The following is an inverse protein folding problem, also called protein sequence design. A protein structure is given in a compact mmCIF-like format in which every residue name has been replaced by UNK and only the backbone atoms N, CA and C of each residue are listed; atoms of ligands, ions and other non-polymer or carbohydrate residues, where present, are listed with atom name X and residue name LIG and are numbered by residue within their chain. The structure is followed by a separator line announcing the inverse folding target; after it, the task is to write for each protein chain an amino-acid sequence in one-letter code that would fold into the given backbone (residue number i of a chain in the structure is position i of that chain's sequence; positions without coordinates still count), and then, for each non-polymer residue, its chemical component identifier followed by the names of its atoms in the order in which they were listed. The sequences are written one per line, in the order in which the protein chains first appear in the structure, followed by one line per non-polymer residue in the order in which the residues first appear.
data_IF_354069706195
#
_entry.id   IF_354069706195
#
_cell.length_a   1.000
_cell.length_b   1.000
_cell.length_c   1.000
_cell.angle_alpha   90.00
_cell.angle_beta   90.00
_cell.angle_gamma   90.00
#
_symmetry.space_group_name_H-M   'P 1'
#
loop_
_entity.id
_entity.type
_entity.pdbx_description
1 polymer ?
#
# COMPACT_ATOMS: atom_id res chain seq x y z
N UNK A 1 -5.53 -21.56 31.97
CA UNK A 1 -4.56 -20.45 33.31
C UNK A 1 -3.13 -21.19 33.45
N UNK A 2 -1.93 -20.85 33.27
CA UNK A 2 -2.00 -19.84 33.59
C UNK A 2 -0.92 -19.15 32.46
N UNK A 3 -0.95 -17.70 31.84
CA UNK A 3 0.12 -17.04 31.91
C UNK A 3 1.56 -17.29 31.45
N UNK A 4 1.89 -17.62 29.98
CA UNK A 4 3.32 -17.29 29.24
C UNK A 4 3.08 -15.54 29.27
N UNK A 5 3.20 -14.46 29.70
CA UNK A 5 3.76 -13.61 29.34
C UNK A 5 4.48 -13.82 28.47
N UNK A 6 4.85 -13.55 27.28
CA UNK A 6 6.03 -13.51 26.55
C UNK A 6 6.55 -12.51 26.69
N UNK A 7 7.87 -12.29 27.87
CA UNK A 7 8.50 -11.49 27.81
C UNK A 7 9.32 -11.00 26.51
N UNK A 8 9.54 -9.88 26.84
CA UNK A 8 10.09 -8.84 25.50
C UNK A 8 11.41 -9.32 25.10
N UNK A 9 11.56 -10.65 25.51
CA UNK A 9 12.44 -11.30 25.00
C UNK A 9 12.18 -11.79 23.09
N UNK A 10 11.08 -12.57 22.47
CA UNK A 10 11.38 -13.08 21.51
C UNK A 10 10.84 -11.83 20.21
N UNK A 11 10.25 -10.61 20.72
CA UNK A 11 10.41 -9.57 20.16
C UNK A 11 11.68 -8.97 19.25
N UNK A 12 12.87 -9.63 19.66
CA UNK A 12 14.40 -9.02 19.32
C UNK A 12 14.82 -10.09 18.35
N UNK A 13 15.14 -9.93 17.07
CA UNK A 13 15.57 -10.59 16.18
C UNK A 13 16.73 -11.15 16.44
N UNK A 14 17.24 -12.30 16.26
CA UNK A 14 18.89 -12.73 16.01
C UNK A 14 19.69 -12.26 15.04
N UNK A 15 21.32 -12.58 14.94
CA UNK A 15 21.55 -12.10 13.96
C UNK A 15 21.69 -12.63 12.75
N UNK A 16 20.85 -14.14 12.83
CA UNK A 16 20.82 -14.77 11.60
C UNK A 16 19.36 -14.40 10.71
N UNK A 17 18.46 -13.70 12.24
CA UNK A 17 17.17 -13.01 11.36
C UNK A 17 17.22 -12.14 10.45
N UNK A 18 18.29 -11.35 11.39
CA UNK A 18 18.51 -9.80 11.03
C UNK A 18 18.90 -9.91 9.26
N UNK A 19 20.33 -11.20 9.12
CA UNK A 19 20.70 -11.00 8.23
C UNK A 19 19.48 -11.50 7.31
N UNK A 20 18.79 -12.58 7.20
CA UNK A 20 17.61 -13.23 6.46
C UNK A 20 16.52 -11.86 6.21
N UNK A 21 16.20 -10.53 7.38
CA UNK A 21 15.75 -9.63 6.36
C UNK A 21 15.98 -8.76 5.96
N UNK A 22 17.85 -8.91 6.42
CA UNK A 22 18.27 -8.04 5.11
C UNK A 22 18.25 -8.05 3.84
N UNK A 23 18.73 -9.89 3.82
CA UNK A 23 18.59 -10.49 2.40
C UNK A 23 17.16 -9.98 1.44
N UNK A 24 15.75 -10.67 1.79
CA UNK A 24 14.85 -10.23 1.46
C UNK A 24 14.42 -8.67 1.23
N UNK A 25 15.07 -7.13 2.17
CA UNK A 25 14.95 -5.94 1.74
C UNK A 25 16.11 -5.74 0.66
N UNK A 26 17.10 -5.98 0.41
CA UNK A 26 18.26 -6.13 -0.59
C UNK A 26 17.73 -6.79 -2.38
N UNK A 27 16.89 -7.69 -2.20
CA UNK A 27 16.18 -8.41 -3.15
C UNK A 27 15.91 -7.53 -4.41
N UNK A 28 16.48 -7.29 -5.65
CA UNK A 28 16.00 -6.37 -6.70
C UNK A 28 14.70 -6.70 -7.33
N UNK A 29 14.91 -8.00 -7.36
CA UNK A 29 13.96 -8.56 -8.36
C UNK A 29 13.81 -10.58 -7.89
N UNK A 30 12.51 -10.75 -8.43
CA UNK A 30 12.76 -12.29 -8.68
C UNK A 30 13.30 -13.06 -8.19
N UNK A 31 14.10 -13.12 -9.39
CA UNK A 31 15.62 -14.22 -9.90
C UNK A 31 16.37 -13.41 -9.20
N UNK A 32 16.61 -12.70 -8.39
CA UNK A 32 17.79 -11.98 -6.85
C UNK A 32 16.93 -12.64 -5.97
N UNK A 33 15.60 -13.12 -5.25
CA UNK A 33 14.89 -12.95 -4.22
C UNK A 33 15.32 -14.65 -4.36
N UNK A 34 14.97 -15.62 -5.52
CA UNK A 34 15.42 -17.13 -6.02
C UNK A 34 16.65 -17.49 -5.62
N UNK A 35 17.46 -16.63 -6.28
CA UNK A 35 18.85 -17.15 -5.63
C UNK A 35 19.51 -16.90 -4.17
N UNK A 36 19.22 -16.24 -3.55
CA UNK A 36 19.26 -15.38 -2.18
C UNK A 36 18.29 -17.24 -1.25
N UNK A 37 17.21 -17.28 -1.68
CA UNK A 37 16.70 -18.07 -1.22
C UNK A 37 17.01 -19.94 -1.63
N UNK A 38 17.72 -19.87 -2.49
CA UNK A 38 18.42 -21.29 -2.81
C UNK A 38 17.06 -22.03 -3.22
N UNK A 39 15.93 -21.52 -4.37
CA UNK A 39 14.57 -21.76 -4.19
C UNK A 39 14.63 -22.39 -5.30
N UNK A 40 13.70 -23.48 -5.83
CA UNK A 40 13.38 -23.71 -7.20
C UNK A 40 13.16 -23.08 -8.56
N UNK A 41 11.81 -22.39 -7.79
CA UNK A 41 11.31 -21.24 -8.90
C UNK A 41 11.24 -19.64 -7.91
N UNK A 42 10.51 -19.01 -8.91
CA UNK A 42 10.72 -17.59 -8.47
C UNK A 42 9.16 -17.16 -7.78
N UNK A 43 8.19 -18.24 -7.97
CA UNK A 43 6.87 -18.77 -7.08
C UNK A 43 7.48 -18.98 -5.71
N UNK A 44 8.04 -19.83 -5.85
CA UNK A 44 8.41 -20.80 -4.57
C UNK A 44 9.34 -19.78 -3.37
N UNK A 45 10.49 -18.57 -4.24
CA UNK A 45 11.16 -17.86 -3.41
C UNK A 45 10.12 -16.76 -3.04
N UNK A 46 9.32 -15.97 -3.68
CA UNK A 46 8.16 -15.11 -3.15
C UNK A 46 7.51 -16.06 -2.36
N UNK A 47 7.06 -16.77 -1.95
CA UNK A 47 5.82 -17.55 -1.17
C UNK A 47 6.63 -17.75 0.29
N UNK A 48 7.84 -18.33 -0.12
CA UNK A 48 9.00 -18.66 0.81
C UNK A 48 9.66 -17.35 1.81
N UNK A 49 9.80 -16.19 0.88
CA UNK A 49 10.01 -15.37 1.44
C UNK A 49 8.65 -14.11 2.52
N UNK A 50 7.63 -14.07 1.46
CA UNK A 50 6.39 -13.77 2.27
C UNK A 50 6.29 -14.50 3.55
N UNK A 51 6.01 -15.74 4.13
CA UNK A 51 6.55 -16.15 4.92
C UNK A 51 7.19 -15.92 5.96
N UNK A 52 8.65 -15.86 5.52
CA UNK A 52 9.77 -15.45 6.61
C UNK A 52 9.79 -13.80 6.52
N UNK A 53 9.15 -12.81 5.76
CA UNK A 53 9.09 -11.65 5.77
C UNK A 53 8.17 -11.66 6.89
N UNK A 54 6.95 -11.87 6.93
CA UNK A 54 5.66 -11.60 7.93
C UNK A 54 6.31 -12.09 9.35
N UNK A 55 6.95 -12.96 9.46
CA UNK A 55 7.48 -13.44 10.70
C UNK A 55 8.61 -12.18 11.52
N UNK A 56 9.09 -12.03 9.92
CA UNK A 56 10.49 -11.25 10.66
C UNK A 56 10.33 -9.97 11.06
N UNK A 57 9.50 -9.26 10.14
CA UNK A 57 8.45 -7.98 10.63
C UNK A 57 7.72 -7.89 11.97
N UNK A 58 6.97 -8.62 12.09
CA UNK A 58 6.25 -9.16 13.17
C UNK A 58 7.22 -9.09 14.61
N UNK A 59 7.96 -8.99 14.64
CA UNK A 59 9.34 -9.27 15.37
C UNK A 59 10.05 -7.84 15.38
N UNK A 60 10.12 -7.12 14.56
CA UNK A 60 11.10 -5.76 14.03
C UNK A 60 10.05 -5.09 14.64
N UNK A 61 8.29 -5.07 14.44
CA UNK A 61 8.05 -3.72 14.52
C UNK A 61 7.00 -4.16 15.85
N UNK A 62 7.39 -5.18 16.85
CA UNK A 62 6.90 -4.99 17.89
C UNK A 62 7.70 -4.11 19.02
N UNK A 63 9.28 -4.39 18.29
CA UNK A 63 9.95 -3.52 19.09
C UNK A 63 9.70 -2.02 19.30
N UNK A 64 9.27 -1.43 17.81
CA UNK A 64 8.65 -0.18 17.58
C UNK A 64 7.98 0.66 18.64
N UNK A 65 8.10 1.30 19.46
CA UNK A 65 7.04 2.72 20.22
C UNK A 65 5.37 2.50 19.71
N UNK A 66 4.56 2.60 20.07
CA UNK A 66 3.29 3.51 19.42
C UNK A 66 3.93 4.93 19.62
N UNK A 67 3.59 5.73 19.04
CA UNK A 67 3.42 7.05 19.04
C UNK A 67 1.95 7.85 18.99
N UNK A 68 2.20 8.97 20.10
CA UNK A 68 0.90 9.09 19.85
C UNK A 68 0.86 10.77 18.95
N UNK A 69 -0.74 10.72 18.55
CA UNK A 69 -0.64 11.00 17.37
C UNK A 69 -1.33 10.12 15.81
N UNK A 70 -1.93 11.03 14.40
CA UNK A 70 -2.14 9.91 14.24
C UNK A 70 -1.21 8.76 13.33
N UNK A 71 -1.71 7.44 13.48
CA UNK A 71 -0.44 6.90 13.40
C UNK A 71 0.54 6.98 11.80
N UNK A 72 1.62 6.91 11.46
CA UNK A 72 2.56 6.60 10.50
C UNK A 72 4.28 6.74 10.51
N UNK A 73 4.43 6.11 9.39
CA UNK A 73 5.98 6.42 9.28
C UNK A 73 6.38 8.26 8.49
N UNK A 74 7.66 8.11 9.30
CA UNK A 74 8.17 9.29 8.77
C UNK A 74 9.49 9.28 8.14
N UNK A 75 9.71 10.03 6.83
CA UNK A 75 10.97 9.77 6.27
C UNK A 75 11.74 11.52 5.83
N UNK A 76 13.25 11.61 6.60
CA UNK A 76 13.81 12.74 6.14
C UNK A 76 14.09 12.55 4.89
N UNK A 77 14.09 13.58 3.63
CA UNK A 77 14.18 13.22 2.25
C UNK A 77 14.64 15.22 2.26
N UNK A 78 16.11 15.53 1.87
CA UNK A 78 16.53 16.73 1.70
C UNK A 78 16.83 17.18 2.90
N UNK A 79 16.00 17.14 4.26
CA UNK A 79 16.11 17.95 4.99
C UNK A 79 14.75 18.03 5.78
N UNK A 80 13.60 17.72 4.54
CA UNK A 80 12.01 18.01 4.58
C UNK A 80 11.60 16.45 5.40
N UNK A 81 11.01 16.52 6.71
CA UNK A 81 10.09 15.55 7.06
C UNK A 81 8.54 15.18 6.13
N UNK A 82 8.77 14.13 5.95
CA UNK A 82 7.44 13.58 4.73
C UNK A 82 6.94 12.19 6.17
N UNK A 83 5.97 12.59 6.65
CA UNK A 83 5.17 11.35 7.25
C UNK A 83 3.88 10.80 6.60
N UNK A 84 3.97 9.45 6.39
CA UNK A 84 2.87 9.07 6.07
C UNK A 84 1.86 8.12 6.66
N UNK A 85 0.59 8.23 6.57
CA UNK A 85 -0.10 7.94 7.44
C UNK A 85 -1.40 7.13 6.77
N UNK A 86 -1.93 5.08 7.35
CA UNK A 86 -2.36 4.86 6.87
C UNK A 86 -3.90 4.93 6.96
N UNK A 87 -4.90 4.86 6.36
CA UNK A 87 -6.29 4.75 6.65
C UNK A 87 -7.04 3.74 5.68
N UNK A 88 -7.85 3.56 6.09
CA UNK A 88 -9.25 2.04 5.90
C UNK A 88 -10.07 2.72 4.81
N UNK A 89 -9.92 4.07 4.40
CA UNK A 89 -11.32 4.17 3.25
C UNK A 89 -12.19 3.74 3.32
N UNK A 90 -13.03 3.60 4.64
CA UNK A 90 -14.30 2.86 4.91
C UNK A 90 -15.38 4.11 5.01
N UNK A 91 -15.70 5.32 4.79
CA UNK A 91 -15.87 6.50 5.01
C UNK A 91 -16.63 6.67 5.95
N UNK A 92 -16.51 6.03 7.10
CA UNK A 92 -17.26 6.33 8.32
C UNK A 92 -16.88 7.67 9.16
N UNK A 93 -18.29 7.85 9.94
CA UNK A 93 -18.23 9.44 10.99
C UNK A 93 -17.10 9.45 12.06
N UNK A 94 -16.37 7.91 12.33
CA UNK A 94 -16.25 7.85 13.37
C UNK A 94 -14.37 7.92 13.05
N UNK A 95 -14.00 7.58 11.88
CA UNK A 95 -12.47 7.92 11.00
C UNK A 95 -12.80 9.33 10.63
N UNK A 96 -13.80 9.65 9.87
CA UNK A 96 -13.84 10.97 9.56
C UNK A 96 -13.65 12.18 10.49
N UNK A 97 -14.26 12.00 11.78
CA UNK A 97 -13.97 13.13 12.74
C UNK A 97 -12.54 12.61 13.90
N UNK A 98 -11.92 11.67 13.52
CA UNK A 98 -10.83 10.94 13.90
C UNK A 98 -9.54 11.89 13.30
N UNK A 99 -9.64 11.81 11.96
CA UNK A 99 -9.03 12.63 11.11
C UNK A 99 -9.01 13.73 10.59
N UNK A 100 -10.15 14.26 10.54
CA UNK A 100 -10.49 16.00 10.88
C UNK A 100 -9.78 16.33 12.34
N UNK A 101 -9.48 16.09 13.24
CA UNK A 101 -9.37 16.17 14.48
C UNK A 101 -7.77 16.37 14.13
N UNK A 102 -7.17 15.14 13.90
CA UNK A 102 -5.74 15.14 13.43
C UNK A 102 -4.87 16.00 12.30
N UNK A 103 -5.70 16.28 11.04
CA UNK A 103 -5.26 17.05 10.31
C UNK A 103 -5.20 18.76 10.90
N UNK A 104 -6.47 18.85 11.31
CA UNK A 104 -6.46 20.16 11.84
C UNK A 104 -5.35 20.63 12.58
N UNK A 105 -4.72 19.74 13.53
CA UNK A 105 -3.85 20.10 14.32
C UNK A 105 -2.26 20.27 13.74
N UNK A 106 -2.45 19.48 12.46
CA UNK A 106 -1.35 19.06 11.66
C UNK A 106 -1.41 20.72 10.62
N UNK A 107 -2.24 21.24 10.62
CA UNK A 107 -2.41 22.56 9.75
C UNK A 107 -2.02 23.59 10.85
N UNK A 108 -2.44 23.56 12.04
CA UNK A 108 -2.29 24.43 13.12
C UNK A 108 -0.43 24.48 13.51
N UNK A 109 0.35 23.26 13.14
CA UNK A 109 1.76 23.63 13.07
C UNK A 109 2.44 23.31 12.27
N UNK A 110 1.37 24.19 11.41
CA UNK A 110 1.89 25.03 9.83
C UNK A 110 2.82 23.91 8.71
N UNK A 111 1.91 22.09 9.00
CA UNK A 111 2.41 21.30 7.76
C UNK A 111 1.54 21.95 6.53
N UNK A 112 2.00 21.22 5.52
CA UNK A 112 0.82 20.93 4.42
C UNK A 112 0.87 19.60 4.61
N UNK A 113 -0.41 19.10 4.21
CA UNK A 113 -1.64 18.04 4.02
C UNK A 113 -1.50 17.59 2.54
N UNK A 114 -0.95 16.41 1.94
CA UNK A 114 -1.91 15.62 0.83
C UNK A 114 -2.32 14.14 1.24
N UNK A 115 -3.23 13.80 0.36
CA UNK A 115 -4.04 13.03 0.33
C UNK A 115 -4.23 11.93 -1.18
N UNK A 116 -4.60 10.92 -1.05
CA UNK A 116 -5.27 10.68 -2.10
C UNK A 116 -6.89 11.15 -2.48
N UNK A 117 -6.78 11.04 -4.03
CA UNK A 117 -8.38 11.83 -4.72
C UNK A 117 -9.10 11.51 -4.04
N UNK A 118 -9.56 10.17 -3.88
CA UNK A 118 -10.86 9.69 -3.02
C UNK A 118 -11.12 10.29 -1.47
N UNK A 119 -9.59 9.88 -1.03
CA UNK A 119 -10.16 10.36 0.19
C UNK A 119 -10.14 12.23 0.60
N UNK A 120 -9.69 12.74 -0.10
CA UNK A 120 -10.10 14.50 -0.46
C UNK A 120 -11.38 14.31 -0.25
N UNK A 121 -12.42 13.59 -1.46
CA UNK A 121 -13.54 13.89 -1.34
C UNK A 121 -14.52 13.42 -0.10
N UNK A 122 -13.98 12.49 0.22
CA UNK A 122 -14.94 11.85 1.63
C UNK A 122 -14.73 12.81 2.93
N UNK A 123 -13.24 13.09 3.16
CA UNK A 123 -13.37 13.72 4.28
C UNK A 123 -12.76 15.11 4.65
N UNK A 124 -12.21 15.56 3.64
CA UNK A 124 -11.76 16.91 3.08
C UNK A 124 -11.93 18.07 2.24
N UNK A 125 -12.60 17.41 1.50
CA UNK A 125 -13.27 18.19 0.58
C UNK A 125 -13.40 20.23 0.80
N UNK A 126 -13.86 20.88 1.88
CA UNK A 126 -14.35 21.44 2.63
C UNK A 126 -13.02 22.04 3.61
N UNK A 127 -11.79 21.53 3.49
CA UNK A 127 -10.89 21.75 4.68
C UNK A 127 -9.90 22.42 3.41
N UNK A 128 -9.03 23.49 3.53
CA UNK A 128 -8.57 24.46 3.14
C UNK A 128 -6.71 23.95 3.63
N UNK A 129 -5.85 24.00 2.85
CA UNK A 129 -4.82 23.67 3.33
C UNK A 129 -4.07 21.94 3.21
N UNK A 130 -5.34 20.99 3.01
CA UNK A 130 -5.07 19.48 2.44
C UNK A 130 -5.29 19.92 0.77
N UNK A 131 -4.71 19.28 0.44
CA UNK A 131 -4.87 18.90 -1.56
C UNK A 131 -4.59 17.62 -1.75
N UNK A 132 -5.51 17.27 -2.95
CA UNK A 132 -5.54 15.79 -3.17
C UNK A 132 -4.22 15.68 -4.69
N UNK A 133 -3.42 14.69 -3.95
CA UNK A 133 -2.15 14.02 -5.19
C UNK A 133 -2.72 13.83 -6.47
N UNK A 134 -1.88 13.86 -7.79
CA UNK A 134 -2.45 13.22 -8.95
C UNK A 134 -1.78 11.82 -8.83
N UNK A 135 -2.76 10.94 -8.41
CA UNK A 135 -1.78 9.10 -8.13
C UNK A 135 -3.29 8.56 -8.57
N UNK A 136 -4.47 8.61 -8.67
CA UNK A 136 -5.44 7.66 -8.99
C UNK A 136 -5.90 7.74 -10.73
N UNK A 137 -6.15 8.96 -10.70
CA UNK A 137 -6.15 9.98 -12.53
C UNK A 137 -4.87 9.19 -13.02
N UNK A 138 -3.43 9.39 -13.01
CA UNK A 138 -2.25 9.10 -13.47
C UNK A 138 -2.51 7.64 -13.37
N UNK A 139 -2.91 6.75 -12.71
CA UNK A 139 -2.33 5.36 -12.72
C UNK A 139 -4.03 5.09 -13.50
N UNK A 140 -4.92 5.49 -13.80
CA UNK A 140 -6.16 5.35 -15.14
C UNK A 140 -5.64 5.47 -16.17
N UNK A 141 -5.38 6.55 -16.24
CA UNK A 141 -4.30 7.36 -17.80
C UNK A 141 -3.29 6.10 -18.15
N UNK A 142 -2.52 5.80 -17.40
CA UNK A 142 -1.38 4.48 -17.32
C UNK A 142 -2.01 2.71 -18.29
N UNK A 143 -3.40 2.67 -17.43
CA UNK A 143 -4.21 1.66 -17.70
C UNK A 143 -4.29 1.42 -19.13
N UNK A 144 -5.38 3.13 -19.31
CA UNK A 144 -5.91 3.19 -20.71
C UNK A 144 -4.20 3.02 -21.47
N UNK A 145 -3.52 3.48 -21.14
CA UNK A 145 -2.20 3.51 -22.37
C UNK A 145 -1.76 1.83 -22.44
N UNK A 146 -1.45 1.12 -21.36
CA UNK A 146 -1.14 -0.50 -21.39
C UNK A 146 -2.24 -0.92 -22.36
N UNK A 147 -3.53 -0.88 -22.44
CA UNK A 147 -4.29 -1.54 -22.98
C UNK A 147 -4.31 -1.34 -24.85
N UNK A 148 -3.95 -0.06 -24.83
CA UNK A 148 -3.89 0.50 -26.38
C UNK A 148 -2.27 -0.89 -27.42
N UNK A 149 -1.68 -1.08 -26.12
CA UNK A 149 -0.97 -1.32 -26.86
C UNK A 149 -0.47 -3.38 -26.53
N UNK A 150 -1.65 -3.80 -25.72
CA UNK A 150 -2.14 -5.42 -26.02
C UNK A 150 -2.69 -6.13 -26.95
N UNK A 151 -2.19 -7.13 -27.70
CA UNK A 151 -3.03 -7.58 -28.83
C UNK A 151 -4.22 -8.09 -27.84
N UNK A 152 -5.34 -8.05 -28.38
CA UNK A 152 -6.55 -8.10 -27.53
C UNK A 152 -7.11 -9.61 -27.94
N UNK A 153 -6.80 -10.45 -27.13
CA UNK A 153 -6.96 -11.53 -26.69
C UNK A 153 -7.80 -11.56 -25.12
N UNK A 154 -9.41 -11.02 -24.85
CA UNK A 154 -10.00 -11.56 -24.36
C UNK A 154 -11.01 -10.51 -23.42
N UNK A 155 -10.45 -9.12 -23.44
CA UNK A 155 -11.84 -7.89 -23.23
C UNK A 155 -12.42 -6.81 -24.47
N UNK A 156 -13.51 -6.86 -24.74
CA UNK A 156 -14.14 -5.91 -25.59
C UNK A 156 -14.02 -4.29 -25.34
N UNK A 157 -13.46 -3.81 -26.11
CA UNK A 157 -13.06 -2.36 -26.34
C UNK A 157 -14.30 -1.58 -25.70
N UNK A 158 -15.58 -1.47 -26.41
CA UNK A 158 -16.84 -1.00 -26.92
C UNK A 158 -17.55 0.18 -26.32
N UNK A 159 -17.42 0.29 -24.69
CA UNK A 159 -17.87 1.07 -23.96
C UNK A 159 -17.36 2.61 -23.39
N UNK A 160 -16.32 3.02 -23.66
CA UNK A 160 -15.20 3.55 -22.82
C UNK A 160 -14.77 5.02 -23.61
N UNK A 161 -16.41 5.62 -24.22
CA UNK A 161 -16.50 7.22 -24.80
C UNK A 161 -17.56 7.48 -23.81
N UNK A 162 -18.07 6.90 -22.38
CA UNK A 162 -19.00 7.76 -21.85
C UNK A 162 -18.26 7.56 -19.88
N UNK A 163 -17.16 7.30 -20.12
CA UNK A 163 -16.43 6.83 -18.30
C UNK A 163 -15.97 7.44 -17.97
N UNK A 164 -15.92 9.32 -17.95
CA UNK A 164 -15.42 9.93 -17.46
C UNK A 164 -15.96 10.32 -15.89
N UNK A 165 -16.82 9.87 -15.68
CA UNK A 165 -18.15 9.92 -14.12
C UNK A 165 -18.15 9.03 -13.51
N UNK A 166 -17.76 7.58 -13.40
CA UNK A 166 -18.14 7.09 -12.60
C UNK A 166 -16.87 5.54 -11.92
N UNK A 167 -16.26 5.99 -10.69
CA UNK A 167 -15.13 5.62 -10.24
C UNK A 167 -15.41 4.08 -9.63
N UNK A 168 -16.88 4.19 -9.82
CA UNK A 168 -17.40 2.94 -8.97
C UNK A 168 -17.66 1.50 -10.13
N UNK A 169 -17.93 1.92 -11.24
CA UNK A 169 -18.05 1.12 -12.21
C UNK A 169 -16.79 0.47 -12.53
N UNK A 170 -15.61 0.90 -12.56
CA UNK A 170 -14.25 0.76 -12.98
C UNK A 170 -13.74 0.14 -11.94
N UNK A 171 -14.32 0.27 -10.36
CA UNK A 171 -13.65 -0.85 -9.45
C UNK A 171 -14.35 -1.94 -9.07
N UNK A 172 -15.31 -2.06 -9.84
CA UNK A 172 -16.40 -3.40 -9.75
C UNK A 172 -15.61 -3.69 -11.57
N UNK A 173 -15.66 -3.30 -12.51
CA UNK A 173 -14.58 -4.38 -13.35
C UNK A 173 -13.04 -4.55 -12.98
N UNK A 174 -12.26 -3.78 -12.38
CA UNK A 174 -11.51 -4.39 -11.38
C UNK A 174 -11.36 -5.67 -10.82
N UNK A 175 -12.56 -5.48 -10.26
CA UNK A 175 -12.95 -6.42 -8.97
C UNK A 175 -13.49 -7.44 -9.06
N UNK A 176 -14.34 -7.87 -11.08
CA UNK A 176 -14.65 -8.96 -11.43
C UNK A 176 -13.09 -9.26 -11.86
N UNK A 177 -12.19 -8.60 -12.65
CA UNK A 177 -10.92 -9.12 -12.95
C UNK A 177 -9.92 -9.81 -12.49
N UNK A 178 -10.08 -9.03 -10.71
CA UNK A 178 -9.41 -9.41 -9.52
C UNK A 178 -9.54 -10.76 -9.09
N UNK A 179 -10.72 -10.90 -9.59
CA UNK A 179 -11.79 -12.33 -8.58
C UNK A 179 -11.10 -13.74 -9.50
N UNK A 180 -11.63 -12.99 -10.75
CA UNK A 180 -11.27 -13.91 -12.28
C UNK A 180 -9.96 -14.70 -11.82
N UNK A 181 -8.59 -13.50 -11.99
CA UNK A 181 -7.41 -13.82 -11.41
C UNK A 181 -7.37 -14.81 -10.26
N UNK A 182 -7.76 -14.32 -9.23
CA UNK A 182 -7.98 -15.27 -7.82
C UNK A 182 -8.47 -16.72 -8.03
N UNK A 183 -9.55 -16.77 -8.51
CA UNK A 183 -10.08 -18.22 -8.79
C UNK A 183 -9.19 -19.00 -10.20
N UNK A 184 -9.01 -18.46 -11.27
CA UNK A 184 -8.27 -18.84 -12.12
C UNK A 184 -6.63 -19.45 -11.80
N UNK A 185 -6.26 -18.54 -10.87
CA UNK A 185 -5.26 -19.13 -10.23
C UNK A 185 -4.78 -19.56 -8.97
N UNK A 186 -5.76 -19.46 -8.38
CA UNK A 186 -5.68 -20.53 -7.35
C UNK A 186 -5.73 -21.87 -7.75
N UNK A 187 -6.48 -22.96 -8.86
CA UNK A 187 -7.06 -23.87 -9.31
C UNK A 187 -5.14 -23.87 -9.70
N UNK A 188 -4.84 -22.89 -10.05
CA UNK A 188 -3.46 -23.65 -10.64
C UNK A 188 -1.76 -23.63 -9.58
N UNK A 189 -2.10 -22.38 -8.77
CA UNK A 189 -1.13 -22.33 -7.98
C UNK A 189 -1.71 -22.29 -6.41
N UNK A 190 -2.66 -22.55 -6.12
CA UNK A 190 -3.36 -23.00 -4.81
C UNK A 190 -3.52 -21.60 -4.10
N UNK A 191 -4.52 -22.00 -2.98
CA UNK A 191 -4.98 -21.19 -1.97
C UNK A 191 -4.36 -19.66 -1.92
N UNK A 192 -2.87 -19.74 -1.55
CA UNK A 192 -1.66 -19.13 -1.22
C UNK A 192 -1.69 -17.59 -2.23
N UNK A 193 -1.76 -18.38 -3.40
CA UNK A 193 -1.98 -16.96 -4.90
C UNK A 193 -3.66 -16.52 -4.62
N UNK A 194 -3.92 -17.14 -4.33
CA UNK A 194 -5.53 -16.42 -3.98
C UNK A 194 -5.46 -15.60 -2.84
N UNK A 195 -4.85 -15.81 -1.65
CA UNK A 195 -4.92 -15.32 -0.59
C UNK A 195 -3.76 -13.85 -0.86
N UNK A 196 -2.61 -13.99 -1.86
CA UNK A 196 -1.52 -12.54 -1.83
C UNK A 196 -2.55 -11.71 -2.68
N UNK A 197 -3.10 -12.10 -3.58
CA UNK A 197 -4.28 -11.08 -4.71
C UNK A 197 -4.99 -10.57 -3.57
N UNK A 198 -5.84 -11.15 -2.44
CA UNK A 198 -6.65 -11.05 -2.03
C UNK A 198 -6.35 -9.40 -0.80
N UNK A 199 -5.18 -9.88 -0.65
CA UNK A 199 -4.87 -8.67 0.08
C UNK A 199 -4.15 -7.22 -0.59
N UNK A 200 -3.81 -7.74 -1.70
CA UNK A 200 -3.61 -6.81 -2.81
C UNK A 200 -5.51 -5.87 -2.91
N UNK A 201 -5.87 -6.65 -3.42
CA UNK A 201 -7.52 -5.99 -4.02
C UNK A 201 -8.43 -5.72 -2.60
N UNK A 202 -8.46 -6.45 -1.16
CA UNK A 202 -8.34 -6.13 -0.28
C UNK A 202 -8.25 -4.46 0.29
N UNK A 203 -7.27 -3.99 -0.17
CA UNK A 203 -6.50 -2.67 0.01
C UNK A 203 -7.53 -1.93 -0.98
N UNK A 204 -8.11 -2.02 -2.00
CA UNK A 204 -8.70 -1.32 -3.34
C UNK A 204 -10.01 -1.42 -2.70
N UNK A 205 -10.82 -2.56 -2.67
CA UNK A 205 -12.25 -2.64 -2.74
C UNK A 205 -13.35 -2.66 -1.45
N UNK A 206 -12.41 -1.91 -0.64
CA UNK A 206 -12.80 -1.47 0.88
C UNK A 206 -14.51 -1.42 1.05
N UNK A 207 -15.15 -1.00 -0.35
CA UNK A 207 -16.07 -0.35 0.11
C UNK A 207 -17.76 -1.21 0.25
N UNK A 208 -17.13 -2.79 -0.20
CA UNK A 208 -18.75 -3.74 -0.41
C UNK A 208 -18.40 -4.95 0.33
N UNK A 209 -18.99 -5.32 1.17
CA UNK A 209 -19.46 -6.26 2.59
C UNK A 209 -19.05 -7.76 1.76
N UNK A 210 -19.83 -7.82 0.40
CA UNK A 210 -20.21 -9.29 0.23
C UNK A 210 -19.13 -10.23 -0.12
N UNK A 211 -17.90 -10.18 0.00
CA UNK A 211 -16.81 -11.08 -0.42
C UNK A 211 -15.90 -11.55 -0.04
N UNK A 212 -15.23 -12.82 0.55
CA UNK A 212 -14.33 -12.83 1.55
C UNK A 212 -13.72 -14.41 1.51
N UNK A 213 -13.07 -14.26 0.56
CA UNK A 213 -11.97 -15.92 0.99
C UNK A 213 -11.29 -16.06 2.66
N UNK A 214 -10.69 -16.95 3.14
CA UNK A 214 -10.00 -16.89 3.96
C UNK A 214 -9.35 -16.38 4.56
N UNK A 215 -8.27 -15.55 4.18
CA UNK A 215 -6.65 -14.41 4.36
C UNK A 215 -7.95 -12.80 3.88
N UNK A 216 -8.69 -12.65 3.29
CA UNK A 216 -9.52 -11.81 2.95
C UNK A 216 -9.93 -11.65 4.66
N UNK A 217 -10.51 -12.19 5.25
CA UNK A 217 -11.33 -12.14 6.76
C UNK A 217 -10.38 -11.83 7.39
N UNK A 218 -8.90 -11.38 7.38
CA UNK A 218 -8.35 -10.79 8.13
C UNK A 218 -7.86 -9.13 7.71
N UNK A 219 -7.58 -9.32 6.54
CA UNK A 219 -7.86 -7.21 6.57
C UNK A 219 -8.85 -6.93 6.65
N UNK A 220 -10.31 -7.35 6.03
CA UNK A 220 -11.11 -7.12 6.43
C UNK A 220 -11.06 -6.77 7.45
N UNK A 221 -11.09 -7.53 8.04
CA UNK A 221 -11.68 -7.70 9.91
C UNK A 221 -10.97 -6.63 10.18
N UNK A 222 -9.69 -6.50 10.21
CA UNK A 222 -8.05 -4.79 10.77
C UNK A 222 -9.61 -4.28 10.26
N UNK A 223 -9.31 -3.63 8.92
CA UNK A 223 -9.97 -2.36 8.13
C UNK A 223 -11.48 -2.30 8.77
N UNK A 224 -12.17 -3.16 8.95
CA UNK A 224 -13.63 -2.74 9.87
C UNK A 224 -13.21 -2.49 11.38
N UNK A 225 -12.45 -3.22 12.38
CA UNK A 225 -12.41 -2.66 13.47
C UNK A 225 -11.18 -1.21 13.61
N UNK A 226 -10.80 -0.99 12.84
CA UNK A 226 -10.01 0.26 12.66
C UNK A 226 -11.18 1.74 12.03
N UNK A 227 -12.15 0.99 11.34
CA UNK A 227 -13.37 1.73 10.38
C UNK A 227 -14.28 2.29 11.64
N UNK A 228 -14.56 1.47 12.68
CA UNK A 228 -15.28 1.25 13.69
C UNK A 228 -14.45 2.22 15.09
N UNK A 229 -13.18 2.14 15.41
CA UNK A 229 -12.38 2.69 16.23
C UNK A 229 -11.58 2.92 15.62
N UNK A 230 -10.93 4.19 15.46
CA UNK A 230 -9.98 4.64 14.62
C UNK A 230 -8.51 4.58 15.22
N UNK A 231 -8.30 4.51 16.80
CA UNK A 231 -7.16 4.07 17.43
C UNK A 231 -6.62 2.81 16.95
N UNK A 232 -6.91 1.86 16.24
CA UNK A 232 -6.71 0.85 16.06
C UNK A 232 -5.93 1.03 13.97
N UNK A 233 -6.13 2.10 14.09
CA UNK A 233 -5.37 2.42 12.38
C UNK A 233 -3.82 1.75 12.58
N UNK A 234 -2.94 2.00 13.71
CA UNK A 234 -1.41 1.58 13.85
C UNK A 234 -1.41 0.19 14.08
N UNK A 235 -2.27 -1.16 14.04
CA UNK A 235 -2.87 -2.15 14.03
C UNK A 235 -3.11 -2.63 12.67
N UNK A 236 -3.38 -2.18 12.05
CA UNK A 236 -3.90 -1.99 10.34
C UNK A 236 -2.09 -1.56 9.40
N UNK A 237 -2.24 -0.47 9.82
CA UNK A 237 -1.14 -0.12 9.44
C UNK A 237 0.55 -1.26 9.64
N UNK A 238 0.46 -2.03 10.68
CA UNK A 238 1.46 -2.93 11.17
C UNK A 238 1.37 -4.30 10.12
N UNK A 239 -0.11 -4.56 10.32
CA UNK A 239 -0.54 -5.45 9.26
C UNK A 239 -0.43 -5.22 7.70
N UNK A 240 -0.39 -4.28 7.15
CA UNK A 240 0.67 -4.30 5.92
C UNK A 240 1.75 -4.43 5.66
N UNK A 241 2.46 -3.62 6.99
CA UNK A 241 3.81 -3.32 6.62
C UNK A 241 4.68 -4.48 6.82
N UNK A 242 3.59 -6.03 7.16
CA UNK A 242 4.45 -7.41 7.14
C UNK A 242 3.69 -8.16 6.30
N UNK A 243 3.25 -7.71 5.39
CA UNK A 243 2.36 -8.39 4.55
C UNK A 243 3.00 -8.30 3.27
N UNK A 244 3.38 -6.93 2.80
CA UNK A 244 3.74 -6.65 1.42
C UNK A 244 5.25 -6.85 1.63
N UNK A 245 6.24 -7.83 0.95
CA UNK A 245 7.20 -7.67 0.50
C UNK A 245 7.86 -6.11 0.02
N UNK A 246 9.16 -5.96 0.05
CA UNK A 246 10.20 -4.66 -0.70
C UNK A 246 8.85 -4.38 -2.02
N UNK A 247 8.95 -3.38 -2.76
CA UNK A 247 8.30 -3.19 -3.52
C UNK A 247 8.41 -3.60 -4.80
N UNK A 248 9.82 -3.43 -5.16
CA UNK A 248 10.56 -4.08 -6.53
C UNK A 248 9.94 -5.64 -7.02
N UNK A 249 10.04 -6.22 -5.56
CA UNK A 249 9.57 -7.89 -5.35
C UNK A 249 7.95 -7.88 -6.08
N UNK A 250 6.83 -7.04 -5.21
CA UNK A 250 5.98 -6.94 -5.07
C UNK A 250 5.08 -6.29 -6.72
N UNK A 251 5.81 -5.78 -7.46
CA UNK A 251 5.42 -4.75 -8.41
C UNK A 251 6.20 -5.72 -9.75
N UNK A 252 6.97 -6.27 -9.64
CA UNK A 252 7.48 -7.45 -10.37
C UNK A 252 6.20 -8.77 -10.46
N UNK A 253 6.07 -8.99 -9.28
CA UNK A 253 5.18 -10.07 -9.12
C UNK A 253 3.63 -9.66 -10.04
N UNK A 254 3.33 -8.61 -9.58
CA UNK A 254 2.25 -8.02 -9.73
C UNK A 254 1.99 -8.12 -11.34
N UNK A 255 2.94 -7.26 -11.88
CA UNK A 255 3.39 -7.21 -13.16
C UNK A 255 3.23 -9.12 -14.15
N UNK A 256 3.64 -9.37 -13.70
CA UNK A 256 3.47 -10.79 -14.16
C UNK A 256 2.14 -11.52 -14.27
N UNK A 257 1.10 -10.92 -13.45
CA UNK A 257 -0.19 -11.64 -13.33
C UNK A 257 -1.11 -10.71 -13.46
N UNK A 258 -1.16 -9.28 -13.24
CA UNK A 258 -2.13 -8.49 -13.00
C UNK A 258 -1.28 -7.02 -13.36
N UNK A 259 -1.09 -6.51 -14.90
CA UNK A 259 -0.39 -4.86 -14.99
C UNK A 259 -1.00 -3.66 -14.94
N UNK A 260 -2.89 -4.20 -14.65
CA UNK A 260 -3.54 -3.29 -14.28
C UNK A 260 -3.38 -2.90 -13.02
N UNK A 261 -4.02 -3.79 -12.10
CA UNK A 261 -3.91 -4.08 -10.60
C UNK A 261 -2.51 -3.86 -10.04
N UNK A 262 -1.18 -4.14 -10.61
CA UNK A 262 0.09 -3.20 -9.91
C UNK A 262 -0.30 -1.38 -10.53
N UNK A 263 -0.92 -1.06 -11.38
CA UNK A 263 -0.68 0.25 -11.96
C UNK A 263 -1.48 0.85 -10.70
N UNK A 264 -2.69 0.48 -10.32
CA UNK A 264 -3.57 0.81 -9.20
C UNK A 264 -2.95 0.80 -7.92
N UNK A 265 -2.28 0.05 -7.68
CA UNK A 265 -1.60 -0.43 -6.21
C UNK A 265 -0.54 0.04 -5.90
N UNK A 266 0.47 -0.62 -6.41
CA UNK A 266 2.11 -1.13 -6.54
C UNK A 266 2.20 0.36 -7.01
N UNK A 267 2.08 0.67 -8.02
CA UNK A 267 2.71 1.74 -8.89
C UNK A 267 2.28 3.11 -8.40
N UNK A 268 1.10 3.47 -7.89
CA UNK A 268 0.50 4.24 -7.04
C UNK A 268 1.53 5.09 -5.94
N UNK A 269 2.12 3.95 -5.51
CA UNK A 269 2.92 4.41 -3.99
C UNK A 269 4.36 5.02 -4.62
N UNK A 270 4.87 4.60 -5.93
CA UNK A 270 6.17 5.50 -6.22
C UNK A 270 5.58 6.69 -6.45
N UNK A 271 4.75 7.16 -7.54
CA UNK A 271 3.66 8.55 -7.65
C UNK A 271 3.71 9.07 -6.75
N UNK A 272 2.92 8.69 -5.34
CA UNK A 272 2.40 9.38 -4.27
C UNK A 272 3.66 9.94 -3.53
N UNK A 273 5.38 9.18 -3.74
CA UNK A 273 6.31 9.82 -3.04
C UNK A 273 6.54 10.61 -3.88
N UNK A 274 6.67 10.09 -5.17
CA UNK A 274 7.57 11.42 -5.88
C UNK A 274 6.97 13.21 -6.05
N UNK A 275 5.31 12.77 -5.96
CA UNK A 275 4.46 14.26 -5.68
C UNK A 275 4.77 14.59 -4.32
N UNK A 276 5.16 13.79 -2.86
CA UNK A 276 5.48 14.43 -1.83
C UNK A 276 6.39 14.55 -2.27
N UNK A 277 7.79 14.59 -2.55
CA UNK A 277 9.23 15.24 -2.99
C UNK A 277 9.53 16.34 -3.59
N UNK A 278 8.29 16.49 -4.75
CA UNK A 278 8.05 17.24 -5.56
C UNK A 278 7.86 18.69 -4.88
N UNK A 279 6.80 18.41 -3.72
CA UNK A 279 5.91 19.07 -2.94
C UNK A 279 6.41 19.75 -2.00
N UNK A 280 7.72 19.11 -1.65
CA UNK A 280 8.51 19.32 0.00
C UNK A 280 9.17 20.62 0.30
N UNK A 281 9.39 21.53 -1.31
CA UNK A 281 10.13 22.78 -0.71
C UNK A 281 9.24 23.59 0.06
N UNK A 282 10.70 24.27 0.24
CA UNK A 282 9.73 25.57 1.50
C UNK A 282 9.63 24.86 3.16
N UNK A 283 10.87 24.55 3.49
CA UNK A 283 10.87 23.63 5.32
C UNK A 283 9.76 23.02 5.87
N UNK A 284 8.69 23.25 5.83
CA UNK A 284 7.59 22.84 6.64
C UNK A 284 6.96 21.06 6.28
N UNK A 285 7.15 20.77 7.84
CA UNK A 285 6.80 18.93 7.28
C UNK A 285 5.67 18.66 6.70
N UNK A 286 5.45 17.92 5.77
CA UNK A 286 4.90 17.00 4.93
C UNK A 286 4.09 16.08 5.43
N UNK A 287 2.62 15.73 5.15
CA UNK A 287 1.82 15.04 5.48
C UNK A 287 1.26 14.18 4.71
N UNK A 288 1.31 12.50 3.62
CA UNK A 288 0.32 12.19 3.47
C UNK A 288 -0.65 11.57 4.10
N UNK A 289 -1.86 11.03 3.75
CA UNK A 289 -3.27 10.58 3.97
C UNK A 289 -3.38 9.29 3.02
N UNK A 290 -2.87 8.38 3.09
CA UNK A 290 -3.47 7.09 2.21
C UNK A 290 -3.82 5.56 2.37
N UNK A 291 -4.24 5.06 1.63
CA UNK A 291 -4.79 4.07 2.35
C UNK A 291 -3.90 3.10 2.87
N UNK A 292 -4.28 2.37 3.83
CA UNK A 292 -3.08 1.40 4.66
C UNK A 292 -2.35 0.43 4.11
N UNK A 293 -2.82 0.23 2.77
CA UNK A 293 -2.04 -0.85 2.21
C UNK A 293 -0.85 -0.35 1.16
N UNK A 294 -1.10 1.46 0.69
CA UNK A 294 -0.12 2.14 0.37
C UNK A 294 1.38 2.56 1.10
N UNK A 295 0.53 2.66 2.53
CA UNK A 295 1.26 3.27 3.70
C UNK A 295 3.07 2.69 3.30
N UNK A 296 3.44 1.68 3.10
CA UNK A 296 4.87 0.98 3.34
C UNK A 296 5.49 0.89 2.29
N UNK A 297 4.19 1.31 0.86
CA UNK A 297 5.20 1.32 -0.11
C UNK A 297 5.62 2.50 -0.70
N UNK A 298 4.57 3.56 0.08
CA UNK A 298 5.25 5.04 -0.55
C UNK A 298 6.24 5.23 0.39
N UNK A 299 6.31 4.81 1.99
CA UNK A 299 7.88 4.56 2.61
C UNK A 299 9.04 4.39 2.15
N UNK A 300 8.78 3.39 1.30
CA UNK A 300 10.01 2.86 0.27
C UNK A 300 10.72 3.33 -0.16
N UNK A 301 9.72 4.16 -1.38
CA UNK A 301 10.71 5.02 -2.06
C UNK A 301 10.75 6.20 -2.11
N UNK A 302 10.36 6.62 -0.41
CA UNK A 302 10.69 7.76 -0.02
C UNK A 302 12.42 7.94 0.60
N UNK A 303 12.83 6.33 1.32
CA UNK A 303 13.93 6.07 1.66
C UNK A 303 14.87 5.72 0.33
N UNK A 304 14.15 5.40 -0.67
CA UNK A 304 14.95 5.51 -2.00
C UNK A 304 15.35 6.82 -2.07
N UNK A 305 14.32 7.99 -2.19
CA UNK A 305 14.75 9.19 -2.12
C UNK A 305 15.93 9.93 -1.31
N UNK A 306 15.53 9.90 -0.07
CA UNK A 306 16.52 9.81 1.39
C UNK A 306 17.99 9.18 0.57
N UNK A 307 17.82 7.90 0.10
CA UNK A 307 19.50 7.61 -0.35
C UNK A 307 20.24 8.21 -1.18
N UNK A 308 19.16 8.66 -2.35
CA UNK A 308 20.09 9.65 -3.50
C UNK A 308 19.56 8.41 -4.54
N UNK A 309 19.43 6.77 -4.38
CA UNK A 309 18.56 5.75 -4.91
C UNK A 309 17.75 6.31 -6.02
N UNK A 310 16.86 7.58 -6.03
CA UNK A 310 15.83 8.01 -6.54
C UNK A 310 15.81 9.29 -6.95
N UNK A 311 15.05 9.90 -8.10
CA UNK A 311 15.40 11.41 -8.10
C UNK A 311 14.06 11.64 -9.04
N UNK A 312 13.37 12.70 -8.89
CA UNK A 312 12.58 13.17 -9.57
C UNK A 312 12.58 13.28 -11.24
N UNK A 313 13.75 12.61 -12.20
CA UNK A 313 13.31 12.93 -13.21
C UNK A 313 12.85 11.91 -14.26
N UNK A 314 11.53 12.64 -15.11
CA UNK A 314 10.69 12.12 -15.64
C UNK A 314 9.39 12.01 -14.65
N UNK A 315 9.27 12.95 -13.89
CA UNK A 315 7.78 13.18 -12.69
C UNK A 315 7.54 13.99 -13.49
N UNK A 316 6.35 14.14 -14.00
CA UNK A 316 5.25 15.21 -14.40
C UNK A 316 3.87 15.05 -13.77
N UNK A 317 3.16 16.21 -13.51
CA UNK A 317 1.74 16.05 -12.93
C UNK A 317 0.79 15.88 -14.03
N UNK A 318 -0.25 15.30 -14.32
CA UNK A 318 -1.00 14.60 -15.27
C UNK A 318 -2.29 16.17 -15.28
N UNK A 319 -2.13 16.49 -16.09
CA UNK A 319 -2.94 17.88 -16.69
C UNK A 319 -4.58 17.11 -16.56
#
# INVERSE_FOLDING_TARGET
MPSGSSDGRDAILTPAERTRLADIRAATDLADLTRRFDADSEHDAYFAAKRDWYDLREKELASVPRRDGLPGDCVTVDGHAICVHGITHADTPAEERYLREHVSRLLDGGATVYCEQGVRRMYFDDVPGVYAMDDYRWAMNRCRDADVDAPAEGFAVSEFEGLLEDVDSLAEEFREAAFTLIESGSDVYGERFGAALGDVASGFLTTHEDLATGEDFESFRKTRRAAENPERLVDLQRYYAKRFLPQPLEREWLRRHDRQLELVTHARNERMADYAVYHAEGTRPVHLIVGAAHQPGVVYYLERHRAGERDLDGFELSE
#
